data_IF_750405398166
#
_entry.id   IF_750405398166
#
_cell.length_a   1.000
_cell.length_b   1.000
_cell.length_c   1.000
_cell.angle_alpha   90.00
_cell.angle_beta   90.00
_cell.angle_gamma   90.00
#
_symmetry.space_group_name_H-M   'P 1'
#
loop_
_entity.id
_entity.type
_entity.pdbx_description
1 polymer ?
#
# COMPACT_ATOMS: atom_id res chain seq x y z
N UNK A 1 -0.73 9.87 9.37
CA UNK A 1 0.24 8.96 8.97
C UNK A 1 0.54 7.97 8.00
N UNK A 2 1.54 7.93 8.56
CA UNK A 2 2.80 7.33 7.34
C UNK A 2 2.82 5.90 7.95
N UNK A 3 3.12 4.96 6.83
CA UNK A 3 3.17 3.83 6.78
C UNK A 3 4.83 3.79 5.75
N UNK A 4 5.97 2.47 6.17
CA UNK A 4 6.82 2.86 5.78
C UNK A 4 7.23 1.23 5.40
N UNK A 5 8.13 0.91 4.50
CA UNK A 5 8.46 -0.92 4.43
C UNK A 5 9.52 -0.90 3.64
N UNK A 6 9.84 -1.73 2.94
CA UNK A 6 10.68 -2.11 1.74
C UNK A 6 10.04 -3.22 0.79
N UNK A 7 9.99 -3.45 -0.26
CA UNK A 7 10.16 -4.57 -1.52
C UNK A 7 10.99 -4.82 -2.20
N UNK A 8 10.23 -5.54 -3.14
CA UNK A 8 11.39 -5.19 -4.01
C UNK A 8 10.45 -5.33 -5.31
N UNK A 9 11.30 -4.30 -6.17
CA UNK A 9 10.41 -4.01 -7.43
C UNK A 9 10.26 -5.21 -8.74
N UNK A 10 9.01 -5.91 -9.24
CA UNK A 10 8.94 -6.77 -9.98
C UNK A 10 9.56 -6.35 -11.06
N UNK A 11 9.89 -5.48 -11.45
CA UNK A 11 10.25 -4.53 -13.01
C UNK A 11 11.70 -5.18 -13.07
N UNK A 12 12.02 -4.86 -11.88
CA UNK A 12 13.37 -4.60 -12.13
C UNK A 12 14.29 -5.59 -11.22
N UNK A 13 13.50 -5.83 -10.15
CA UNK A 13 14.38 -7.05 -9.32
C UNK A 13 15.49 -6.02 -8.41
N UNK A 14 14.98 -5.13 -8.52
CA UNK A 14 15.96 -3.48 -6.75
C UNK A 14 14.59 -4.03 -6.02
N UNK A 15 15.74 -3.63 -5.01
CA UNK A 15 15.08 -3.28 -3.54
C UNK A 15 14.38 -2.15 -3.39
N UNK A 16 13.58 -1.63 -3.30
CA UNK A 16 13.21 0.04 -2.23
C UNK A 16 12.64 0.29 -1.48
N UNK A 17 12.39 1.23 -1.16
CA UNK A 17 12.17 2.29 -0.08
C UNK A 17 10.47 2.34 -0.40
N UNK A 18 9.54 1.97 0.38
CA UNK A 18 8.15 2.29 0.22
C UNK A 18 7.55 3.61 1.50
N UNK A 19 6.49 4.18 1.03
CA UNK A 19 6.01 5.39 2.16
C UNK A 19 4.58 5.32 1.51
N UNK A 20 3.93 4.86 2.36
CA UNK A 20 2.01 5.41 2.44
C UNK A 20 1.60 6.21 3.28
N UNK A 21 1.35 6.71 2.73
CA UNK A 21 1.23 8.46 3.53
C UNK A 21 -0.38 8.79 3.48
N UNK A 22 -1.75 8.96 4.33
CA UNK A 22 -2.85 9.35 4.12
C UNK A 22 -2.78 10.74 4.90
N UNK A 23 -3.04 11.46 4.58
CA UNK A 23 -3.85 12.90 4.82
C UNK A 23 -4.91 13.84 4.52
N UNK A 24 -5.61 13.99 5.25
CA UNK A 24 -6.87 14.30 5.06
C UNK A 24 -7.75 13.22 3.96
N UNK A 25 -7.75 12.02 4.56
CA UNK A 25 -8.41 10.99 3.97
C UNK A 25 -7.80 10.68 2.47
N UNK A 26 -6.87 11.12 2.12
CA UNK A 26 -6.27 10.73 0.86
C UNK A 26 -4.77 9.73 1.25
N UNK A 27 -4.98 8.44 0.31
CA UNK A 27 -3.36 8.14 0.18
C UNK A 27 -2.85 8.57 -0.71
N UNK A 28 -1.67 8.59 -0.70
CA UNK A 28 -0.34 8.75 -1.45
C UNK A 28 1.11 8.09 -1.17
N UNK A 29 1.34 7.32 -2.04
CA UNK A 29 2.28 6.59 -2.24
C UNK A 29 3.57 7.19 -3.09
N UNK A 30 4.88 6.41 -2.12
CA UNK A 30 5.88 7.71 -2.84
C UNK A 30 6.96 6.20 -2.68
N UNK A 31 8.38 6.24 -3.28
CA UNK A 31 9.34 4.95 -3.48
C UNK A 31 10.25 5.76 -3.39
N UNK A 32 11.75 5.35 -3.05
CA UNK A 32 13.20 5.59 -3.70
C UNK A 32 13.88 4.44 -3.62
N UNK A 33 14.97 4.38 -4.36
CA UNK A 33 15.79 3.26 -4.24
C UNK A 33 17.01 3.48 -3.26
N UNK A 34 17.56 4.44 -2.87
CA UNK A 34 18.41 4.72 -1.67
C UNK A 34 18.00 5.19 -0.45
N UNK A 35 18.38 5.17 0.73
CA UNK A 35 17.98 5.09 2.52
C UNK A 35 17.94 6.80 2.27
N UNK A 36 19.54 7.30 1.41
CA UNK A 36 19.20 8.65 1.92
C UNK A 36 18.60 9.41 0.75
N UNK A 37 17.92 9.21 -0.50
CA UNK A 37 17.57 9.59 -1.66
C UNK A 37 16.41 10.66 -1.36
N UNK A 38 15.75 11.03 -2.77
CA UNK A 38 14.63 11.47 -2.75
C UNK A 38 14.02 10.70 -2.95
N UNK A 39 12.54 11.05 -2.18
CA UNK A 39 11.41 10.32 -2.61
C UNK A 39 10.74 10.63 -3.85
N UNK A 40 10.70 9.74 -4.60
CA UNK A 40 9.70 9.95 -6.05
C UNK A 40 8.18 9.42 -5.67
N UNK A 41 7.81 10.60 -6.45
CA UNK A 41 6.18 10.45 -6.28
C UNK A 41 5.49 9.56 -7.20
N UNK A 42 3.92 9.44 -7.41
CA UNK A 42 3.20 9.12 -8.33
C UNK A 42 3.08 7.67 -8.67
N UNK A 43 3.27 6.88 -7.39
CA UNK A 43 3.60 5.70 -7.42
C UNK A 43 2.21 5.22 -7.39
N UNK A 44 1.87 4.21 -8.49
CA UNK A 44 0.56 3.45 -8.73
C UNK A 44 0.48 2.59 -7.37
N UNK A 45 -0.24 2.44 -6.49
CA UNK A 45 -0.60 1.39 -5.58
C UNK A 45 -0.76 -0.16 -6.04
N UNK A 46 0.14 -1.16 -6.00
CA UNK A 46 -0.63 -2.37 -6.38
C UNK A 46 -1.67 -3.19 -5.15
N UNK A 47 -2.29 -4.00 -5.17
CA UNK A 47 -2.86 -4.72 -4.53
C UNK A 47 -2.08 -4.96 -3.80
N UNK A 48 -0.69 -5.50 -3.51
CA UNK A 48 -0.03 -6.22 -2.91
C UNK A 48 0.55 -4.84 -1.38
N UNK A 49 0.44 -3.94 -1.84
CA UNK A 49 0.97 -2.65 -1.33
C UNK A 49 -0.25 -2.42 -0.03
N UNK A 50 -1.55 -2.59 -0.73
CA UNK A 50 -2.67 -2.31 -0.24
C UNK A 50 -3.14 -3.13 0.87
N UNK A 51 -2.81 -4.75 0.32
CA UNK A 51 -2.56 -5.42 1.64
C UNK A 51 -1.76 -5.04 2.64
N UNK A 52 -0.75 -4.66 2.38
CA UNK A 52 0.38 -4.64 3.56
C UNK A 52 -0.10 -2.75 4.27
N UNK A 53 -1.04 -2.17 4.03
CA UNK A 53 -0.97 -0.73 4.23
C UNK A 53 -2.34 -1.74 5.26
N UNK A 54 -3.11 -2.41 4.78
CA UNK A 54 -4.33 -2.86 5.78
C UNK A 54 -3.84 -3.62 6.87
N UNK A 55 -2.54 -4.66 6.49
CA UNK A 55 -2.22 -4.84 7.51
C UNK A 55 -1.58 -4.15 8.64
N UNK A 56 -0.96 -2.96 7.75
CA UNK A 56 -0.06 -2.49 8.97
C UNK A 56 -1.24 -1.71 10.14
N UNK A 57 -2.15 -1.36 9.38
CA UNK A 57 -3.23 -0.52 10.32
C UNK A 57 -3.71 -1.54 10.81
N UNK A 58 -4.25 -2.67 10.75
CA UNK A 58 -4.85 -3.83 11.98
C UNK A 58 -4.05 -3.44 13.49
N UNK A 59 -2.59 -4.00 12.80
CA UNK A 59 -1.68 -4.13 13.88
C UNK A 59 -1.81 -2.74 14.83
N UNK A 60 -1.67 -1.37 14.47
CA UNK A 60 -1.81 -0.32 14.80
C UNK A 60 -3.21 0.06 15.72
N UNK A 61 -3.84 -0.92 14.94
CA UNK A 61 -5.57 -0.28 15.90
C UNK A 61 -5.73 -1.23 16.66
N UNK A 62 -4.98 -2.36 16.90
CA UNK A 62 -4.95 -3.36 18.35
C UNK A 62 -4.29 -2.64 19.14
N UNK A 63 -3.11 -2.23 19.02
CA UNK A 63 -2.05 -1.32 19.95
C UNK A 63 -2.56 0.00 20.08
N UNK A 64 -3.99 0.71 19.36
CA UNK A 64 -4.80 1.86 19.92
C UNK A 64 -3.17 2.70 19.21
N UNK A 65 -2.88 2.47 18.19
CA UNK A 65 -2.15 4.05 18.22
C UNK A 65 -2.23 4.73 17.00
N UNK A 66 -3.53 4.94 17.11
CA UNK A 66 -4.03 6.46 15.88
C UNK A 66 -4.33 5.86 14.56
N UNK A 67 -5.10 4.59 14.57
CA UNK A 67 -6.27 4.09 14.20
C UNK A 67 -7.27 3.97 14.18
N UNK A 68 -8.02 4.69 13.64
CA UNK A 68 -9.56 4.36 13.53
C UNK A 68 -10.55 3.58 12.68
N UNK A 69 -12.02 2.96 13.20
CA UNK A 69 -12.13 1.94 12.34
C UNK A 69 -12.01 2.55 11.14
N UNK A 70 -12.56 3.91 10.70
CA UNK A 70 -12.38 4.66 9.32
C UNK A 70 -11.01 4.04 8.67
N UNK A 71 -10.38 3.98 8.95
CA UNK A 71 -9.28 4.15 8.35
C UNK A 71 -8.87 2.47 8.01
N UNK A 72 -9.19 1.72 8.43
CA UNK A 72 -9.18 0.40 8.35
C UNK A 72 -10.04 -0.22 7.42
N UNK A 73 -11.63 0.19 7.26
CA UNK A 73 -12.55 0.32 6.46
C UNK A 73 -12.48 0.72 4.95
N UNK A 74 -11.44 1.93 4.96
CA UNK A 74 -11.32 2.74 3.87
C UNK A 74 -10.96 1.77 3.16
N UNK A 75 -9.04 1.21 3.38
CA UNK A 75 -8.29 -0.16 3.14
C UNK A 75 -8.80 -1.17 2.88
N UNK A 76 -9.89 -1.86 3.44
CA UNK A 76 -10.68 -3.09 3.15
C UNK A 76 -11.80 -2.45 1.78
N UNK A 77 -12.39 -1.27 1.79
CA UNK A 77 -13.09 -1.16 0.74
C UNK A 77 -12.63 -1.48 -0.98
N UNK A 78 -10.79 -0.63 -0.44
CA UNK A 78 -10.27 -0.38 -1.66
C UNK A 78 -10.28 -1.68 -2.31
N UNK A 79 -9.95 -2.65 -1.17
CA UNK A 79 -9.32 -4.37 -1.60
C UNK A 79 -10.36 -4.83 -2.24
N UNK A 80 -11.61 -4.70 -1.69
CA UNK A 80 -12.77 -5.55 -1.88
C UNK A 80 -13.56 -5.22 -3.02
N UNK A 81 -13.18 -3.85 -3.73
CA UNK A 81 -13.57 -3.34 -5.16
C UNK A 81 -12.12 -3.65 -5.99
N UNK A 82 -11.04 -4.07 -5.90
CA UNK A 82 -10.42 -4.37 -6.59
C UNK A 82 -10.32 -5.17 -7.96
N UNK A 83 -10.13 -4.46 -9.22
CA UNK A 83 -10.29 -5.32 -10.20
C UNK A 83 -9.84 -6.49 -9.94
N UNK A 84 -10.91 -7.71 -11.03
CA UNK A 84 -10.01 -9.46 -10.75
C UNK A 84 -9.62 -9.50 -12.41
N UNK A 85 -8.75 -8.33 -13.08
CA UNK A 85 -8.58 -8.77 -14.16
C UNK A 85 -7.24 -10.31 -14.51
N UNK A 86 -7.15 -10.82 -13.66
CA UNK A 86 -6.15 -11.33 -13.48
C UNK A 86 -7.31 -12.84 -13.54
N UNK A 87 -8.17 -12.63 -12.65
CA UNK A 87 -9.33 -14.21 -12.81
C UNK A 87 -10.33 -14.52 -14.02
N UNK A 88 -10.13 -13.08 -14.50
CA UNK A 88 -11.17 -13.06 -15.57
C UNK A 88 -9.98 -13.69 -17.17
N UNK A 89 -9.16 -13.59 -16.82
CA UNK A 89 -7.51 -13.90 -18.13
C UNK A 89 -8.30 -15.72 -17.67
N UNK A 90 -7.99 -16.14 -16.30
CA UNK A 90 -7.57 -17.44 -15.81
C UNK A 90 -9.02 -17.98 -16.56
N UNK A 91 -9.93 -17.48 -16.65
CA UNK A 91 -11.56 -18.31 -17.03
C UNK A 91 -11.10 -18.54 -18.50
N UNK A 92 -10.79 -17.70 -19.01
CA UNK A 92 -10.54 -17.87 -20.62
C UNK A 92 -9.35 -19.19 -20.86
N UNK A 93 -8.99 -19.47 -20.01
CA UNK A 93 -7.72 -20.76 -20.13
C UNK A 93 -8.95 -21.44 -20.62
#
# INVERSE_FOLDING_TARGET
>A
MEIKWTDTDPATGERRFLCANRFAGVWRFRWKLHRRGPWNRGLEPTRAMWEHVLDSLRRRYRRREGVDDEDVEQVQRILLDWPKEIDEEDQNG
#
